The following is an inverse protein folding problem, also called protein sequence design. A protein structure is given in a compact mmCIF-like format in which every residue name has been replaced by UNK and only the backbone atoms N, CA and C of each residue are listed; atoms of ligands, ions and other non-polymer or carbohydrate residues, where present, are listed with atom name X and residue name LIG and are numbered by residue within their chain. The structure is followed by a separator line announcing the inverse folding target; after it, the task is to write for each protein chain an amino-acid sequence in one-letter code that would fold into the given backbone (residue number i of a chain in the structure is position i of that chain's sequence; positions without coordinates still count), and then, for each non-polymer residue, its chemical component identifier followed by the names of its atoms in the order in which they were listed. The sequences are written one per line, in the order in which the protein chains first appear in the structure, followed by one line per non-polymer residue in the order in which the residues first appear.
data_IF_697473606583
#
_entry.id   IF_697473606583
#
_cell.length_a   1.000
_cell.length_b   1.000
_cell.length_c   1.000
_cell.angle_alpha   90.00
_cell.angle_beta   90.00
_cell.angle_gamma   90.00
#
_symmetry.space_group_name_H-M   'P 1'
#
loop_
_entity.id
_entity.type
_entity.pdbx_description
1 polymer ?
#
# COMPACT_ATOMS: atom_id res chain seq x y z
N UNK A 1 19.15 15.84 -99.37
CA UNK A 1 20.38 14.85 -99.48
C UNK A 1 19.43 13.77 -98.90
N UNK A 2 19.43 12.93 -99.94
CA UNK A 2 19.44 11.62 -99.70
C UNK A 2 18.57 10.69 -98.28
N UNK A 3 17.67 10.23 -98.17
CA UNK A 3 17.32 8.81 -98.88
C UNK A 3 17.40 7.69 -97.81
N UNK A 4 16.41 6.90 -97.76
CA UNK A 4 16.78 5.41 -97.25
C UNK A 4 16.40 5.10 -95.46
N UNK A 5 15.47 4.25 -95.22
CA UNK A 5 14.03 3.23 -95.02
C UNK A 5 14.26 2.60 -94.35
N UNK A 6 12.44 2.42 -93.69
CA UNK A 6 12.35 0.88 -92.87
C UNK A 6 13.17 -0.02 -91.76
N UNK A 7 12.55 -0.05 -90.52
CA UNK A 7 11.94 -1.23 -90.13
C UNK A 7 11.33 -1.26 -89.13
N UNK A 8 9.64 -1.23 -89.25
CA UNK A 8 8.66 -1.91 -87.82
C UNK A 8 9.02 -3.07 -87.34
N UNK A 9 9.26 -2.65 -85.40
CA UNK A 9 8.71 -3.89 -85.07
C UNK A 9 7.70 -3.27 -83.79
N UNK A 10 6.77 -4.01 -84.02
CA UNK A 10 5.51 -3.48 -82.49
C UNK A 10 6.06 -4.13 -81.28
N UNK A 11 5.59 -3.34 -79.80
CA UNK A 11 5.45 -3.88 -78.70
C UNK A 11 4.78 -3.04 -77.79
N UNK A 12 4.08 -3.62 -77.15
CA UNK A 12 3.06 -3.15 -76.05
C UNK A 12 3.05 -2.50 -75.25
N UNK A 13 2.41 -1.70 -74.94
CA UNK A 13 2.51 -0.27 -73.67
C UNK A 13 2.76 -1.23 -72.19
N UNK A 14 3.05 -1.54 -71.21
CA UNK A 14 3.31 -1.75 -69.99
C UNK A 14 2.74 -0.30 -69.17
N UNK A 15 1.32 -0.49 -68.71
CA UNK A 15 0.63 0.15 -68.05
C UNK A 15 1.52 -0.13 -66.26
N UNK A 16 2.66 0.80 -65.90
CA UNK A 16 2.99 0.62 -64.17
C UNK A 16 0.94 0.97 -63.31
N UNK A 17 1.02 -0.01 -62.64
CA UNK A 17 0.28 0.14 -61.91
C UNK A 17 0.37 0.56 -60.40
N UNK A 18 0.33 2.18 -59.92
CA UNK A 18 0.77 2.62 -58.86
C UNK A 18 0.13 1.64 -58.02
N UNK A 19 0.52 0.62 -57.09
CA UNK A 19 -0.23 0.76 -55.82
C UNK A 19 0.33 1.25 -54.74
N UNK A 20 -0.66 2.26 -54.47
CA UNK A 20 -0.93 3.12 -52.79
C UNK A 20 -0.80 1.88 -51.93
N UNK A 21 0.69 1.75 -51.27
CA UNK A 21 0.42 0.95 -50.06
C UNK A 21 0.31 1.52 -48.68
N UNK A 22 -0.55 1.65 -48.40
CA UNK A 22 -0.92 1.96 -46.98
C UNK A 22 -0.36 1.14 -46.12
N UNK A 23 0.55 2.15 -45.58
CA UNK A 23 1.32 1.72 -44.27
C UNK A 23 0.16 1.83 -43.12
N UNK A 24 0.39 0.70 -42.73
CA UNK A 24 -0.29 0.96 -41.49
C UNK A 24 0.50 1.07 -40.62
N UNK A 25 0.39 2.59 -40.07
CA UNK A 25 1.50 2.77 -38.78
C UNK A 25 0.76 2.14 -37.45
N UNK A 26 1.49 1.08 -36.59
CA UNK A 26 1.07 0.94 -35.76
C UNK A 26 1.78 1.03 -34.55
N UNK A 27 0.98 2.69 -34.50
CA UNK A 27 1.57 3.22 -32.85
C UNK A 27 1.34 2.07 -31.70
N UNK A 28 2.60 1.13 -31.76
CA UNK A 28 2.84 0.53 -30.78
C UNK A 28 2.61 1.53 -29.63
N UNK A 29 1.86 2.13 -28.83
CA UNK A 29 1.30 2.57 -27.64
C UNK A 29 2.12 2.07 -26.46
N UNK A 30 3.43 2.58 -26.54
CA UNK A 30 3.94 1.85 -25.15
C UNK A 30 3.09 2.78 -24.24
N UNK A 31 2.20 2.05 -23.68
CA UNK A 31 1.25 2.10 -22.32
C UNK A 31 2.55 2.15 -21.84
N UNK A 32 2.46 3.48 -20.78
CA UNK A 32 3.49 3.87 -19.82
C UNK A 32 2.92 2.67 -18.57
N UNK A 33 3.76 2.01 -18.04
CA UNK A 33 3.24 0.55 -17.78
C UNK A 33 3.10 1.51 -16.18
N UNK A 34 1.63 1.18 -15.88
CA UNK A 34 1.39 2.03 -14.65
C UNK A 34 2.09 1.21 -13.57
N UNK A 35 3.19 1.17 -12.95
CA UNK A 35 4.08 0.76 -12.01
C UNK A 35 5.22 1.13 -11.56
N UNK A 36 5.83 0.63 -10.37
CA UNK A 36 7.60 1.22 -9.76
C UNK A 36 8.24 1.77 -11.28
N UNK A 37 8.87 2.68 -11.18
CA UNK A 37 9.56 2.74 -12.22
C UNK A 37 11.36 2.16 -12.19
N UNK A 38 11.45 1.86 -10.30
CA UNK A 38 12.49 1.61 -10.69
C UNK A 38 12.97 -0.59 -10.83
N UNK A 39 14.08 -0.72 -11.17
CA UNK A 39 14.07 -2.07 -11.20
C UNK A 39 14.20 -2.54 -9.54
N UNK A 40 13.13 -3.52 -8.99
CA UNK A 40 12.67 -3.89 -8.04
C UNK A 40 13.25 -5.48 -7.93
N UNK A 41 13.95 -5.96 -7.08
CA UNK A 41 14.61 -7.21 -6.61
C UNK A 41 14.60 -7.29 -5.44
N UNK A 42 14.78 -9.09 -4.98
CA UNK A 42 14.41 -9.11 -3.50
C UNK A 42 15.66 -8.47 -2.69
N UNK A 43 15.49 -7.27 -1.61
CA UNK A 43 16.28 -7.22 -1.10
C UNK A 43 17.42 -8.41 -0.14
N UNK A 44 18.82 -7.95 -0.06
CA UNK A 44 19.76 -8.35 1.03
C UNK A 44 20.29 -7.70 1.90
N UNK A 45 20.29 -8.57 3.06
CA UNK A 45 20.91 -8.33 4.29
C UNK A 45 21.89 -7.50 4.33
N UNK A 46 22.75 -6.19 5.03
CA UNK A 46 23.84 -5.76 4.75
C UNK A 46 24.20 -6.67 6.17
N UNK A 47 25.69 -6.00 6.10
CA UNK A 47 26.66 -6.75 7.37
C UNK A 47 26.50 -5.88 8.36
N UNK A 48 26.33 -6.64 9.23
CA UNK A 48 26.63 -6.08 10.53
C UNK A 48 27.20 -5.47 11.15
N UNK A 49 27.32 -4.14 11.96
CA UNK A 49 28.41 -3.32 12.82
C UNK A 49 28.51 -3.18 13.53
N UNK A 50 27.11 -3.64 14.38
CA UNK A 50 26.90 -4.17 16.14
C UNK A 50 26.12 -5.01 15.86
N UNK A 51 26.13 -6.19 17.04
CA UNK A 51 24.88 -6.57 17.44
C UNK A 51 24.80 -6.40 18.68
N UNK A 52 23.41 -6.08 19.43
CA UNK A 52 22.86 -5.79 20.67
C UNK A 52 22.46 -6.99 20.88
N UNK A 53 22.68 -7.85 22.42
CA UNK A 53 22.11 -8.66 22.62
C UNK A 53 20.59 -8.47 23.54
N UNK A 54 19.31 -8.94 23.64
CA UNK A 54 18.78 -9.15 24.54
C UNK A 54 18.81 -9.10 25.99
N UNK A 55 18.50 -8.29 26.55
CA UNK A 55 18.61 -8.52 28.35
C UNK A 55 17.54 -8.82 28.97
N UNK A 56 17.40 -9.29 30.56
CA UNK A 56 16.61 -10.24 31.46
C UNK A 56 15.87 -8.76 31.35
N UNK A 57 14.50 -8.77 31.11
CA UNK A 57 13.54 -8.06 31.47
C UNK A 57 12.86 -7.11 32.83
N UNK A 58 13.29 -6.55 32.65
CA UNK A 58 13.09 -5.56 34.19
C UNK A 58 11.71 -4.40 33.66
N UNK A 59 10.95 -4.06 35.42
CA UNK A 59 9.73 -3.41 35.36
C UNK A 59 9.98 -1.97 34.70
N UNK A 60 11.12 -1.24 34.09
CA UNK A 60 11.59 0.03 33.67
C UNK A 60 12.18 -0.40 32.67
N UNK A 61 12.63 -1.06 31.87
CA UNK A 61 13.40 -1.71 30.67
C UNK A 61 12.94 -0.65 29.74
N UNK A 62 13.88 -0.23 29.08
CA UNK A 62 13.98 0.99 27.94
C UNK A 62 15.29 0.86 27.22
N UNK A 63 15.36 -0.27 26.49
CA UNK A 63 16.74 -0.25 25.21
C UNK A 63 16.47 0.93 24.59
N UNK A 64 15.89 1.52 24.46
CA UNK A 64 15.87 3.37 23.20
C UNK A 64 17.23 3.65 23.25
N UNK A 65 17.95 3.42 24.41
CA UNK A 65 19.24 4.35 24.70
C UNK A 65 20.40 3.77 23.71
N UNK A 66 20.30 2.69 24.34
CA UNK A 66 21.42 1.24 23.53
C UNK A 66 21.28 1.40 22.23
N UNK A 67 20.23 1.03 21.79
CA UNK A 67 19.76 0.67 20.44
C UNK A 67 20.07 2.10 19.68
N UNK A 68 19.80 3.00 20.04
CA UNK A 68 20.13 4.20 19.68
C UNK A 68 21.48 4.92 19.14
N UNK A 69 21.93 4.18 20.34
CA UNK A 69 23.96 4.79 20.26
C UNK A 69 24.27 3.83 19.48
N UNK A 70 23.80 1.83 19.07
CA UNK A 70 24.33 1.72 17.69
C UNK A 70 23.88 1.97 17.00
N UNK A 71 22.80 2.20 16.71
CA UNK A 71 22.01 2.95 15.47
C UNK A 71 22.67 4.62 14.98
N UNK A 72 23.54 5.37 16.12
CA UNK A 72 24.25 6.43 15.80
C UNK A 72 25.47 6.39 15.30
N UNK A 73 26.09 5.02 15.84
CA UNK A 73 27.95 4.57 15.53
C UNK A 73 27.65 3.78 14.64
N UNK A 74 26.98 3.14 14.08
CA UNK A 74 26.82 2.36 12.67
C UNK A 74 27.49 3.03 11.40
N UNK A 75 28.22 2.33 10.79
CA UNK A 75 28.50 3.12 9.52
C UNK A 75 27.23 2.79 8.33
N UNK A 76 27.15 4.10 7.35
CA UNK A 76 26.61 3.85 6.15
C UNK A 76 26.84 2.22 5.18
N UNK A 77 25.41 1.86 4.78
CA UNK A 77 25.98 0.63 4.29
C UNK A 77 25.68 -0.89 5.25
N UNK A 78 25.52 -0.80 6.76
CA UNK A 78 25.82 -1.64 7.11
C UNK A 78 24.22 -1.70 8.22
N UNK A 79 24.50 -2.90 9.08
CA UNK A 79 22.97 -3.26 9.87
C UNK A 79 23.36 -2.62 11.37
N UNK A 80 22.77 -2.55 12.54
CA UNK A 80 22.75 -3.00 13.90
C UNK A 80 21.83 -4.14 14.29
N UNK A 81 22.15 -5.26 14.52
CA UNK A 81 21.91 -6.46 14.87
C UNK A 81 20.93 -6.21 16.23
N UNK A 82 19.55 -6.70 16.30
CA UNK A 82 19.15 -7.12 17.48
C UNK A 82 18.91 -8.85 17.83
N UNK A 83 19.73 -9.04 18.67
CA UNK A 83 19.70 -10.67 18.71
C UNK A 83 19.63 -11.12 20.01
N UNK A 84 19.11 -12.71 19.94
CA UNK A 84 19.03 -13.04 21.46
C UNK A 84 19.77 -13.38 22.28
N UNK A 85 19.80 -12.52 23.28
CA UNK A 85 20.69 -12.82 24.66
C UNK A 85 20.52 -13.93 25.70
N UNK A 86 22.01 -14.23 26.77
CA UNK A 86 21.15 -15.15 27.79
C UNK A 86 20.21 -15.00 28.70
N UNK A 87 19.39 -15.98 28.22
CA UNK A 87 17.67 -15.93 28.86
C UNK A 87 16.85 -14.71 28.62
N UNK A 88 16.99 -14.39 27.36
CA UNK A 88 16.20 -13.57 26.80
C UNK A 88 15.95 -13.53 25.37
N UNK A 89 14.83 -12.97 25.19
CA UNK A 89 14.82 -12.57 23.35
C UNK A 89 13.99 -11.20 23.13
N UNK A 90 13.93 -10.76 24.30
CA UNK A 90 12.86 -9.62 24.51
C UNK A 90 13.99 -7.72 24.15
N UNK A 91 13.22 -7.07 23.50
CA UNK A 91 13.79 -5.53 23.68
C UNK A 91 12.94 -5.13 24.08
N UNK A 92 12.91 -3.86 24.71
CA UNK A 92 11.61 -2.81 25.26
C UNK A 92 12.26 -1.77 24.97
N UNK A 93 11.76 -0.92 23.93
CA UNK A 93 11.88 0.18 23.67
C UNK A 93 10.98 1.03 23.53
N UNK A 94 11.51 2.75 24.16
CA UNK A 94 10.73 3.78 23.49
C UNK A 94 11.10 4.31 22.13
N UNK A 95 10.74 5.12 21.72
CA UNK A 95 11.02 5.62 20.41
C UNK A 95 12.81 5.49 20.04
N UNK A 96 12.22 5.36 18.64
CA UNK A 96 14.03 5.29 18.28
C UNK A 96 13.87 5.94 16.63
N UNK A 97 15.01 6.20 16.28
CA UNK A 97 15.38 7.46 14.97
C UNK A 97 16.68 7.02 14.05
N UNK A 98 16.18 6.36 12.57
CA UNK A 98 16.65 5.79 12.08
C UNK A 98 17.70 6.46 11.21
N UNK A 99 18.53 6.46 10.45
CA UNK A 99 19.58 6.84 10.26
C UNK A 99 20.18 7.06 8.46
N UNK A 100 20.62 7.59 7.95
CA UNK A 100 20.64 7.87 6.34
C UNK A 100 21.95 6.13 6.51
N UNK A 101 21.83 5.21 5.30
CA UNK A 101 22.46 4.07 4.96
C UNK A 101 22.75 3.43 5.87
N UNK A 102 21.55 3.29 7.40
CA UNK A 102 22.03 2.69 8.53
C UNK A 102 20.82 1.79 8.54
N UNK A 103 21.19 0.07 8.56
CA UNK A 103 19.43 -0.92 8.69
C UNK A 103 19.37 -1.61 10.04
N UNK A 104 18.09 -1.12 10.43
CA UNK A 104 17.80 -2.24 11.80
C UNK A 104 17.66 -3.65 11.15
N UNK A 105 18.21 -4.41 12.03
CA UNK A 105 17.97 -6.10 12.07
C UNK A 105 17.26 -7.24 13.08
N UNK A 106 16.53 -7.57 12.86
CA UNK A 106 15.79 -7.99 14.23
C UNK A 106 15.65 -9.67 13.69
N UNK A 107 16.19 -10.34 14.66
CA UNK A 107 16.97 -11.73 14.19
C UNK A 107 15.50 -12.42 14.38
N UNK A 108 15.23 -13.91 13.82
CA UNK A 108 14.90 -15.19 14.24
C UNK A 108 14.01 -15.10 15.45
N UNK A 109 12.96 -14.82 16.07
CA UNK A 109 12.77 -15.30 17.30
C UNK A 109 13.01 -14.16 18.34
N UNK A 110 13.66 -13.18 18.01
CA UNK A 110 13.95 -11.61 18.60
C UNK A 110 12.81 -10.77 18.72
N UNK A 111 12.06 -10.06 19.41
CA UNK A 111 10.96 -9.07 19.68
C UNK A 111 11.25 -8.03 19.95
N UNK A 112 11.31 -6.80 19.15
CA UNK A 112 11.32 -5.37 19.67
C UNK A 112 9.86 -5.12 19.78
N UNK A 113 9.30 -5.05 21.12
CA UNK A 113 8.61 -4.00 21.73
C UNK A 113 8.62 -3.11 22.17
N UNK A 114 7.75 -2.16 21.34
CA UNK A 114 7.35 -0.51 21.98
C UNK A 114 6.72 -0.64 23.55
N UNK A 115 7.43 0.61 23.91
CA UNK A 115 6.72 0.30 25.48
C UNK A 115 5.25 1.30 25.69
N UNK A 116 4.59 0.23 26.37
CA UNK A 116 3.20 1.01 26.39
C UNK A 116 3.26 2.30 27.53
N UNK A 117 4.43 2.73 27.94
CA UNK A 117 4.61 3.93 28.58
C UNK A 117 4.39 5.29 27.67
N UNK A 118 3.24 5.78 27.49
CA UNK A 118 3.02 6.89 26.83
C UNK A 118 4.24 8.24 27.14
N UNK A 119 4.05 8.72 27.92
CA UNK A 119 5.58 9.50 28.14
C UNK A 119 6.66 9.45 26.98
N UNK A 120 6.87 8.57 27.01
CA UNK A 120 8.03 7.82 25.89
C UNK A 120 7.48 8.66 24.23
N UNK A 121 6.00 8.84 24.25
CA UNK A 121 6.12 8.76 23.30
C UNK A 121 5.18 10.43 22.79
N UNK A 122 5.62 11.17 24.32
CA UNK A 122 4.80 12.59 23.98
C UNK A 122 5.55 13.81 23.14
N UNK A 123 5.03 14.41 22.53
CA UNK A 123 5.03 15.41 22.07
C UNK A 123 5.82 16.89 22.61
N UNK A 124 5.41 16.94 24.58
CA UNK A 124 5.53 18.08 25.77
C UNK A 124 4.51 18.00 25.99
N UNK A 125 3.09 18.36 25.12
CA UNK A 125 1.88 18.55 26.05
C UNK A 125 1.17 17.43 26.78
N UNK A 126 2.00 16.22 27.15
CA UNK A 126 1.24 15.34 27.64
C UNK A 126 -0.21 14.91 27.31
N UNK A 127 -0.33 14.81 26.11
CA UNK A 127 -1.41 14.25 25.57
C UNK A 127 -1.46 12.90 24.76
N UNK A 128 -0.67 12.76 24.48
CA UNK A 128 -0.30 11.06 24.13
C UNK A 128 -0.61 10.10 24.92
N UNK A 129 -1.83 9.15 24.56
CA UNK A 129 -2.87 8.31 25.38
C UNK A 129 -3.89 9.48 25.93
N UNK A 130 -4.23 9.89 24.65
CA UNK A 130 -5.73 10.75 25.08
C UNK A 130 -6.28 10.73 23.95
N UNK A 131 -7.59 11.22 24.11
CA UNK A 131 -8.38 12.52 22.73
C UNK A 131 -8.21 13.30 22.67
N UNK A 132 -8.12 14.27 22.02
CA UNK A 132 -8.43 15.97 21.29
C UNK A 132 -9.24 16.13 20.32
N UNK A 133 -8.98 17.11 20.22
CA UNK A 133 -9.29 17.82 18.47
C UNK A 133 -8.48 17.59 17.15
N UNK A 134 -7.06 17.44 17.87
CA UNK A 134 -5.82 16.97 16.46
C UNK A 134 -5.24 15.60 16.50
N UNK A 135 -5.16 14.83 17.56
CA UNK A 135 -4.68 13.73 16.83
C UNK A 135 -3.39 13.15 17.19
N UNK A 136 -2.71 14.56 17.23
CA UNK A 136 -1.07 14.51 17.33
C UNK A 136 -0.42 14.59 18.41
N UNK A 137 -0.71 14.65 19.44
CA UNK A 137 -0.04 14.25 20.50
C UNK A 137 1.04 13.38 21.27
N UNK A 138 1.09 12.29 20.43
CA UNK A 138 2.25 10.88 20.19
C UNK A 138 3.09 11.36 18.89
N UNK A 139 4.84 10.91 19.29
CA UNK A 139 5.24 10.50 18.23
C UNK A 139 5.62 9.14 17.88
N UNK A 140 6.39 8.90 16.46
CA UNK A 140 5.86 7.07 15.99
C UNK A 140 6.87 6.13 17.12
N UNK A 141 6.88 5.05 17.22
CA UNK A 141 8.06 4.02 17.64
C UNK A 141 9.18 4.63 16.95
N UNK A 142 9.06 4.48 15.64
CA UNK A 142 10.20 4.29 14.73
C UNK A 142 10.16 5.62 13.71
N UNK A 143 11.04 6.23 13.58
CA UNK A 143 10.88 7.63 13.03
C UNK A 143 11.80 7.66 11.93
N UNK A 144 11.99 7.34 10.68
CA UNK A 144 12.70 8.11 9.50
C UNK A 144 12.44 9.60 8.89
N UNK A 145 13.56 10.69 9.09
CA UNK A 145 13.22 11.78 8.45
C UNK A 145 14.32 11.86 7.65
N UNK A 146 14.09 12.57 6.58
CA UNK A 146 15.17 13.39 5.42
C UNK A 146 16.07 12.46 5.66
N UNK A 147 16.21 10.95 5.89
CA UNK A 147 17.31 10.40 5.20
C UNK A 147 17.51 9.36 4.22
N UNK A 148 18.27 9.07 3.75
CA UNK A 148 18.41 7.73 2.36
C UNK A 148 18.95 6.24 2.86
N UNK A 149 18.25 5.55 2.26
CA UNK A 149 19.26 4.17 1.70
C UNK A 149 19.33 3.46 3.23
N UNK A 150 18.14 3.56 4.32
CA UNK A 150 17.70 2.65 5.57
C UNK A 150 17.11 1.68 5.04
N UNK A 151 17.06 1.06 6.20
CA UNK A 151 15.90 -0.24 6.24
C UNK A 151 15.76 -0.65 7.47
N UNK A 152 14.71 -1.54 7.41
CA UNK A 152 13.94 -2.42 8.56
C UNK A 152 14.49 -3.64 8.56
N UNK A 153 14.95 -4.83 8.60
CA UNK A 153 15.29 -6.26 8.44
C UNK A 153 15.28 -7.32 9.08
N UNK A 154 14.94 -8.64 8.41
CA UNK A 154 15.33 -9.61 9.34
C UNK A 154 13.81 -10.55 9.70
N UNK A 155 13.61 -11.45 10.42
CA UNK A 155 12.72 -12.39 10.67
C UNK A 155 12.18 -12.40 11.98
N UNK A 156 12.54 -11.27 12.73
CA UNK A 156 12.18 -11.09 13.94
C UNK A 156 10.74 -10.55 13.75
N UNK A 157 10.40 -9.66 14.90
CA UNK A 157 8.87 -9.44 15.52
C UNK A 157 9.04 -7.42 16.09
N UNK A 158 8.68 -7.06 15.04
CA UNK A 158 8.22 -5.70 15.98
C UNK A 158 6.94 -5.69 16.16
N UNK A 159 6.75 -5.48 17.84
CA UNK A 159 5.50 -5.52 18.42
C UNK A 159 4.93 -4.20 19.01
N UNK A 160 3.67 -3.41 18.48
CA UNK A 160 3.78 -2.16 18.88
C UNK A 160 2.80 -2.37 20.53
N UNK A 161 2.53 -3.52 20.86
CA UNK A 161 1.49 -3.73 21.97
C UNK A 161 0.49 -2.85 22.02
N UNK A 162 -0.22 -2.54 20.90
CA UNK A 162 -1.01 -1.79 20.69
C UNK A 162 -2.97 -2.30 21.88
N UNK A 163 -2.82 -3.36 21.97
CA UNK A 163 -3.98 -4.47 22.35
C UNK A 163 -3.37 -4.31 24.49
N UNK A 164 -1.99 -3.75 24.54
CA UNK A 164 -2.10 -3.93 26.05
C UNK A 164 -2.30 -3.03 26.74
N UNK A 165 -2.35 -2.38 28.40
CA UNK A 165 -2.64 -2.14 28.87
C UNK A 165 -1.69 -0.71 28.95
N UNK A 166 -2.23 0.47 28.69
CA UNK A 166 -0.99 1.73 28.85
C UNK A 166 -0.78 1.73 30.04
N UNK A 167 0.63 2.36 30.72
CA UNK A 167 1.23 2.49 31.63
C UNK A 167 0.38 3.23 32.24
N UNK A 168 0.11 3.14 33.83
CA UNK A 168 -0.25 4.50 34.32
C UNK A 168 -2.27 4.91 34.09
N UNK A 169 -2.71 3.87 33.30
CA UNK A 169 -4.14 3.74 32.27
C UNK A 169 -4.84 2.42 32.88
N UNK A 170 -5.88 2.80 32.62
CA UNK A 170 -7.14 1.43 32.94
C UNK A 170 -7.27 1.10 31.52
N UNK A 171 -7.19 1.60 30.37
CA UNK A 171 -7.38 1.37 28.83
C UNK A 171 -6.05 1.06 28.04
N UNK A 172 -6.00 0.05 26.76
CA UNK A 172 -5.07 0.39 25.78
C UNK A 172 -5.37 1.53 24.57
N UNK A 173 -4.24 1.59 23.75
CA UNK A 173 -3.97 2.41 22.56
C UNK A 173 -5.63 1.91 21.75
N UNK A 174 -6.36 0.70 21.47
CA UNK A 174 -7.44 0.32 21.07
C UNK A 174 -8.66 0.66 21.30
N UNK A 175 -8.61 1.12 22.76
CA UNK A 175 -9.64 1.16 23.94
C UNK A 175 -9.61 2.76 23.49
N UNK A 176 -8.78 3.94 23.17
CA UNK A 176 -8.48 4.98 23.17
C UNK A 176 -9.05 5.39 21.43
N UNK A 177 -8.65 4.35 20.45
CA UNK A 177 -9.32 4.96 19.36
C UNK A 177 -10.99 4.35 18.97
N UNK A 178 -11.03 3.42 19.83
CA UNK A 178 -12.50 3.17 19.56
C UNK A 178 -13.31 4.45 20.26
N UNK A 179 -12.90 4.67 21.62
CA UNK A 179 -13.71 6.25 22.44
C UNK A 179 -13.83 6.93 21.45
N UNK A 180 -12.37 7.59 20.61
CA UNK A 180 -12.63 8.56 19.99
C UNK A 180 -12.95 8.87 18.84
N UNK A 181 -13.67 7.45 18.03
CA UNK A 181 -14.52 7.50 16.94
C UNK A 181 -16.14 7.94 17.64
N UNK A 182 -16.49 7.11 19.02
CA UNK A 182 -17.60 7.55 19.52
C UNK A 182 -17.76 8.87 20.20
N UNK A 183 -16.61 9.99 20.77
CA UNK A 183 -16.48 10.90 21.08
C UNK A 183 -16.49 12.11 20.18
N UNK A 184 -16.52 11.54 18.57
CA UNK A 184 -15.66 12.45 17.48
C UNK A 184 -14.38 13.34 17.71
N UNK A 185 -13.92 12.46 18.33
CA UNK A 185 -12.79 13.39 18.76
C UNK A 185 -11.44 12.33 18.14
N UNK A 186 -10.24 12.64 17.92
CA UNK A 186 -9.31 11.99 17.10
C UNK A 186 -8.03 11.57 18.94
N UNK A 187 -7.96 10.51 18.19
CA UNK A 187 -6.67 9.78 18.80
C UNK A 187 -5.48 9.90 19.13
N UNK A 188 -4.57 10.12 20.04
CA UNK A 188 -3.28 10.45 20.21
C UNK A 188 -2.74 9.17 20.88
N UNK A 189 -2.09 8.14 19.83
CA UNK A 189 -1.44 7.01 19.89
C UNK A 189 -0.51 6.80 18.92
N UNK A 190 0.53 6.43 18.93
CA UNK A 190 1.79 6.26 18.53
C UNK A 190 1.97 5.28 16.94
N UNK A 191 1.98 5.84 15.99
CA UNK A 191 2.17 4.89 14.55
C UNK A 191 3.26 3.92 14.94
N UNK A 192 3.44 2.46 14.18
CA UNK A 192 4.56 2.07 14.46
C UNK A 192 5.59 2.47 13.63
N UNK A 193 5.69 2.61 12.40
CA UNK A 193 6.42 3.32 11.82
C UNK A 193 6.19 4.42 11.09
N UNK A 194 7.49 5.69 10.53
CA UNK A 194 6.32 6.93 10.09
C UNK A 194 7.91 7.32 8.92
N UNK A 195 7.30 7.60 7.84
CA UNK A 195 8.43 7.77 6.61
C UNK A 195 7.81 9.38 6.84
N UNK A 196 9.09 10.29 6.57
CA UNK A 196 8.69 11.71 6.14
C UNK A 196 10.26 11.98 5.32
N UNK A 197 9.91 12.36 3.69
CA UNK A 197 11.25 12.76 2.98
C UNK A 197 12.64 11.90 2.93
N UNK A 198 11.98 10.69 3.02
CA UNK A 198 13.02 9.60 2.78
C UNK A 198 13.12 8.80 1.18
N UNK A 199 14.23 8.88 1.19
CA UNK A 199 14.91 8.42 -0.30
C UNK A 199 15.38 6.88 0.03
N UNK A 200 14.95 5.54 -0.81
CA UNK A 200 15.59 4.45 -0.31
C UNK A 200 14.90 3.90 0.55
N UNK A 201 13.86 3.44 0.89
CA UNK A 201 13.75 2.50 2.14
C UNK A 201 13.29 1.38 1.91
N UNK A 202 14.08 0.59 2.96
CA UNK A 202 14.22 -1.23 2.78
C UNK A 202 12.98 -1.27 3.86
N UNK A 203 12.16 -2.52 3.90
CA UNK A 203 11.37 -3.59 4.39
C UNK A 203 11.79 -4.99 3.98
N UNK A 204 12.56 -5.94 4.64
CA UNK A 204 12.70 -7.51 4.55
C UNK A 204 12.49 -8.33 5.25
N UNK A 205 11.99 -9.28 5.26
CA UNK A 205 10.98 -10.21 5.86
C UNK A 205 10.88 -9.99 7.36
N UNK A 206 10.64 -9.03 7.98
CA UNK A 206 10.17 -8.68 9.11
C UNK A 206 8.99 -8.76 9.60
N UNK A 207 8.38 -8.77 10.50
CA UNK A 207 7.13 -9.27 10.98
C UNK A 207 7.01 -8.04 11.98
N UNK A 208 5.49 -7.24 11.45
CA UNK A 208 4.92 -6.19 12.14
C UNK A 208 4.02 -6.79 13.04
N UNK A 209 3.40 -6.23 14.42
CA UNK A 209 2.47 -6.59 15.24
C UNK A 209 1.48 -5.63 16.17
N UNK A 210 0.64 -5.60 15.96
CA UNK A 210 -0.39 -5.38 17.09
C UNK A 210 -0.18 -4.27 16.91
N UNK A 211 0.08 -2.77 16.03
CA UNK A 211 -0.03 -1.44 16.02
C UNK A 211 -0.54 -0.68 16.72
N UNK A 212 -0.39 0.36 17.58
CA UNK A 212 -1.42 1.05 18.27
C UNK A 212 -1.97 1.80 17.31
N UNK A 213 -1.37 2.28 16.11
CA UNK A 213 -2.07 2.94 14.84
C UNK A 213 -1.97 2.46 13.02
N UNK A 214 -1.41 3.20 12.77
CA UNK A 214 -0.88 2.37 11.53
C UNK A 214 0.40 1.54 11.47
N UNK A 215 0.80 0.77 10.70
CA UNK A 215 1.88 0.33 10.94
C UNK A 215 2.94 1.28 10.25
N UNK A 216 2.73 1.20 9.11
CA UNK A 216 3.78 2.18 8.31
C UNK A 216 3.21 3.15 7.59
N UNK A 217 3.39 4.43 7.77
CA UNK A 217 2.93 5.44 7.08
C UNK A 217 4.01 6.21 6.54
N UNK A 218 3.91 6.34 5.39
CA UNK A 218 4.43 7.32 4.04
C UNK A 218 4.16 9.02 4.30
N UNK A 219 5.27 9.50 3.78
CA UNK A 219 4.93 11.24 3.80
C UNK A 219 6.10 11.04 2.66
N UNK A 220 6.01 11.51 1.19
CA UNK A 220 7.11 12.27 0.80
C UNK A 220 8.09 11.30 0.49
N UNK A 221 8.16 9.75 0.44
CA UNK A 221 9.08 9.03 -0.38
C UNK A 221 9.05 8.48 -1.72
N UNK A 222 10.80 8.56 -1.78
CA UNK A 222 10.45 8.44 -3.14
C UNK A 222 11.35 6.88 -3.31
N UNK A 223 11.08 5.91 -3.91
CA UNK A 223 11.74 4.61 -3.45
C UNK A 223 11.49 3.76 -2.41
N UNK A 224 10.70 2.74 -1.93
CA UNK A 224 10.05 2.08 -0.88
C UNK A 224 10.11 0.86 -1.49
N UNK A 225 10.47 0.04 -0.64
CA UNK A 225 10.47 -1.49 -1.04
C UNK A 225 9.81 -1.76 0.33
N UNK A 226 8.75 -3.03 0.65
CA UNK A 226 8.63 -4.13 1.53
C UNK A 226 8.43 -5.34 0.50
N UNK A 227 9.58 -6.24 1.20
CA UNK A 227 9.40 -7.68 0.58
C UNK A 227 9.18 -8.99 0.98
N UNK A 228 8.38 -9.56 1.11
CA UNK A 228 8.50 -10.89 2.04
C UNK A 228 7.84 -10.33 3.96
N UNK A 229 7.64 -9.42 3.81
CA UNK A 229 7.14 -8.88 4.99
C UNK A 229 5.94 -9.64 5.56
N UNK A 230 5.60 -9.54 6.96
CA UNK A 230 4.23 -9.56 7.90
C UNK A 230 3.52 -9.01 8.40
N UNK A 231 2.62 -8.21 8.25
CA UNK A 231 1.30 -7.79 9.44
C UNK A 231 0.10 -8.80 10.25
N UNK A 232 0.64 -8.35 11.23
CA UNK A 232 -0.50 -9.24 11.95
C UNK A 232 -1.11 -8.30 13.29
N UNK A 233 -2.27 -8.03 12.71
CA UNK A 233 -3.04 -7.44 14.57
C UNK A 233 -4.51 -7.62 13.86
N UNK A 234 -5.39 -7.91 15.18
CA UNK A 234 -6.38 -8.27 15.03
C UNK A 234 -7.55 -7.92 14.41
N UNK A 235 -8.43 -8.35 13.93
CA UNK A 235 -9.40 -7.65 12.73
C UNK A 235 -10.05 -6.72 12.98
N UNK A 236 -10.48 -6.15 14.85
CA UNK A 236 -11.09 -5.38 15.22
C UNK A 236 -10.30 -4.29 16.04
N UNK A 237 -8.85 -4.25 15.45
CA UNK A 237 -8.16 -3.14 15.78
C UNK A 237 -7.99 -1.86 14.65
N UNK A 238 -9.36 -1.05 15.28
CA UNK A 238 -9.56 0.47 14.11
C UNK A 238 -8.34 1.09 14.02
N UNK A 239 -8.07 1.64 13.17
CA UNK A 239 -7.01 2.86 12.66
C UNK A 239 -5.19 2.06 13.04
N UNK A 240 -5.53 0.86 12.03
CA UNK A 240 -4.48 -0.40 12.25
C UNK A 240 -4.23 -0.68 10.77
N UNK A 241 -4.09 0.41 9.84
CA UNK A 241 -3.85 0.63 8.31
C UNK A 241 -2.35 -0.39 8.42
N UNK A 242 -2.21 -1.12 7.65
CA UNK A 242 -0.69 -2.16 7.11
C UNK A 242 0.16 -1.29 6.33
N UNK A 243 0.19 -0.57 5.38
CA UNK A 243 0.88 -0.24 4.69
C UNK A 243 0.36 1.17 3.66
N UNK A 244 0.49 2.57 4.26
CA UNK A 244 0.21 3.53 3.47
C UNK A 244 1.28 4.46 2.83
N UNK A 245 1.30 4.47 1.75
CA UNK A 245 2.06 5.42 0.82
C UNK A 245 1.43 7.12 0.54
N UNK A 246 1.65 7.27 0.93
CA UNK A 246 0.65 9.32 1.33
C UNK A 246 2.19 10.05 0.71
N UNK A 247 1.27 10.66 -0.70
CA UNK A 247 2.04 11.75 -1.26
C UNK A 247 3.61 11.03 -1.81
N UNK A 248 3.59 9.94 -2.19
CA UNK A 248 5.11 9.13 -2.33
C UNK A 248 4.95 8.45 -3.92
N UNK A 249 5.90 8.08 -4.07
CA UNK A 249 6.64 7.67 -5.91
C UNK A 249 7.47 6.47 -5.52
N UNK A 250 7.60 5.67 -6.53
CA UNK A 250 8.45 4.63 -6.48
C UNK A 250 8.01 3.56 -5.50
N UNK A 251 7.24 2.98 -5.22
CA UNK A 251 7.00 2.35 -4.32
C UNK A 251 6.26 0.32 -4.61
N UNK A 252 7.08 -0.68 -3.80
CA UNK A 252 6.90 -2.22 -4.11
C UNK A 252 6.55 -2.30 -2.84
N UNK A 253 5.61 -2.88 -3.05
CA UNK A 253 4.71 -4.20 -1.69
C UNK A 253 4.92 -5.33 -2.53
N UNK A 254 5.42 -6.06 -2.39
CA UNK A 254 5.57 -7.80 -2.79
C UNK A 254 5.68 -8.66 -1.74
N UNK A 255 5.48 -10.21 -2.41
CA UNK A 255 5.64 -11.42 -1.43
C UNK A 255 5.22 -10.82 0.09
N UNK A 256 3.89 -10.77 -0.04
CA UNK A 256 3.64 -10.61 1.66
C UNK A 256 2.19 -10.31 2.12
N UNK A 257 2.32 -10.81 3.13
CA UNK A 257 0.98 -11.47 3.88
C UNK A 257 0.62 -10.35 5.07
N UNK A 258 -0.33 -9.86 4.83
CA UNK A 258 -1.42 -8.43 5.69
C UNK A 258 -2.44 -9.33 6.33
N UNK A 259 -2.63 -9.47 7.43
CA UNK A 259 -3.73 -8.97 8.11
C UNK A 259 -4.10 -8.11 9.27
N UNK A 260 -5.10 -7.41 9.66
CA UNK A 260 -4.99 -6.07 10.35
C UNK A 260 -6.55 -5.89 10.30
N UNK A 261 -6.60 -4.75 11.06
CA UNK A 261 -8.13 -4.17 11.03
C UNK A 261 -8.70 -2.94 10.76
N UNK A 262 -7.76 -2.48 9.47
CA UNK A 262 -8.23 -1.63 8.79
C UNK A 262 -7.39 -1.54 7.67
N UNK A 263 -7.63 -0.65 6.42
CA UNK A 263 -6.93 -0.92 5.18
C UNK A 263 -5.38 -1.57 5.22
N UNK A 264 -5.86 -2.63 4.73
CA UNK A 264 -4.21 -3.82 4.21
C UNK A 264 -3.12 -2.96 3.78
N UNK A 265 -3.84 -2.09 2.50
CA UNK A 265 -2.62 -1.43 2.28
C UNK A 265 -3.87 0.69 1.72
N UNK A 266 -3.61 1.54 1.99
CA UNK A 266 -4.18 2.47 1.91
C UNK A 266 -3.24 3.94 1.04
N UNK A 267 -3.27 3.30 -0.35
CA UNK A 267 -2.61 4.68 -1.13
C UNK A 267 -3.27 6.41 -1.17
N UNK A 268 -2.76 6.86 -0.50
CA UNK A 268 -3.53 8.44 -0.11
C UNK A 268 -2.57 9.70 -0.81
N UNK A 269 -3.45 10.71 -1.66
CA UNK A 269 -2.23 11.82 -2.09
C UNK A 269 -2.96 12.93 -1.24
N UNK A 270 -2.29 13.40 -0.41
CA UNK A 270 -2.94 14.88 0.53
C UNK A 270 -2.42 15.99 -0.25
N UNK A 271 -2.38 16.94 0.55
CA UNK A 271 -1.98 18.61 -0.04
C UNK A 271 -0.09 18.58 -0.17
N UNK A 272 0.22 17.34 0.44
CA UNK A 272 2.00 16.79 0.25
C UNK A 272 2.54 16.68 -1.03
N UNK A 273 1.23 16.50 -1.67
CA UNK A 273 1.58 16.38 -3.46
C UNK A 273 0.86 14.73 -3.60
N UNK A 274 0.90 14.28 -4.77
CA UNK A 274 0.58 12.91 -5.55
C UNK A 274 1.19 11.79 -4.91
N UNK A 275 0.65 10.93 -5.19
CA UNK A 275 1.44 9.61 -5.11
C UNK A 275 1.56 8.96 -7.00
N UNK A 276 2.69 8.08 -6.92
CA UNK A 276 2.61 7.71 -8.38
C UNK A 276 3.17 6.52 -8.28
N UNK A 277 3.55 6.04 -9.72
CA UNK A 277 4.57 4.35 -9.64
C UNK A 277 4.52 3.76 -8.39
N UNK A 278 3.31 3.09 -8.57
CA UNK A 278 3.26 2.01 -7.13
C UNK A 278 2.49 0.65 -7.89
N UNK A 279 3.64 -0.42 -7.18
CA UNK A 279 3.27 -1.66 -7.54
C UNK A 279 3.00 -2.73 -6.15
N UNK A 280 1.82 -3.62 -6.20
CA UNK A 280 1.63 -4.25 -5.44
C UNK A 280 1.49 -5.53 -5.98
N UNK A 281 2.86 -6.82 -5.89
CA UNK A 281 2.58 -8.01 -6.39
C UNK A 281 2.83 -9.07 -5.45
N UNK A 282 2.18 -9.95 -5.99
CA UNK A 282 2.42 -11.78 -5.28
C UNK A 282 1.75 -11.36 -3.62
N UNK A 283 0.87 -10.60 -3.50
CA UNK A 283 0.50 -10.14 -1.98
C UNK A 283 -0.46 -11.44 -1.59
N UNK A 284 -0.78 -11.71 -0.25
CA UNK A 284 -1.62 -11.94 0.59
C UNK A 284 -2.37 -10.90 1.55
N UNK A 285 -3.64 -11.17 1.41
CA UNK A 285 -4.33 -9.84 2.27
C UNK A 285 -5.48 -10.95 2.88
N UNK A 286 -5.61 -10.41 4.21
CA UNK A 286 -6.60 -11.72 5.31
C UNK A 286 -7.66 -10.55 6.08
N UNK A 287 -7.83 -10.65 6.97
CA UNK A 287 -8.69 -9.53 7.87
C UNK A 287 -8.47 -7.88 7.67
N UNK A 288 -9.22 -7.04 7.39
CA UNK A 288 -8.61 -5.85 7.30
C UNK A 288 -9.94 -5.27 5.98
N UNK A 289 -9.98 -4.01 5.85
CA UNK A 289 -10.53 -3.01 4.40
C UNK A 289 -10.08 -3.38 3.28
N UNK A 290 -9.09 -3.75 2.82
CA UNK A 290 -8.96 -3.55 1.53
C UNK A 290 -7.88 -3.36 0.69
N UNK A 291 -7.51 -3.48 -0.12
CA UNK A 291 -6.98 -2.73 -1.09
C UNK A 291 -7.42 -1.08 -1.68
N UNK A 292 -6.64 -0.54 -1.15
CA UNK A 292 -7.44 0.82 -1.09
C UNK A 292 -6.56 1.83 -1.69
N UNK A 293 -7.34 3.06 -2.43
CA UNK A 293 -7.19 4.54 -2.90
C UNK A 293 -7.87 4.99 -2.12
N UNK A 294 -7.10 6.36 -1.37
CA UNK A 294 -8.32 7.15 -0.73
C UNK A 294 -8.38 6.80 1.02
N UNK A 295 -8.69 7.95 1.40
CA UNK A 295 -9.65 8.42 0.78
C UNK A 295 -9.03 9.88 0.63
N UNK A 296 -8.16 10.29 1.05
CA UNK A 296 -7.43 11.66 0.15
C UNK A 296 -7.29 11.22 -0.61
N UNK A 297 -7.34 11.46 -2.11
CA UNK A 297 -6.73 11.77 -3.23
C UNK A 297 -6.63 12.85 -4.33
N UNK A 298 -6.41 14.22 -3.27
CA UNK A 298 -6.55 15.48 -3.64
C UNK A 298 -4.99 16.33 -4.12
N UNK A 299 -4.05 15.13 -3.98
CA UNK A 299 -2.78 15.66 -4.50
C UNK A 299 -2.64 14.36 -5.34
N UNK A 300 -3.76 13.80 -6.36
CA UNK A 300 -3.85 13.11 -7.12
C UNK A 300 -3.04 11.95 -7.30
N UNK A 301 -3.59 10.38 -7.46
CA UNK A 301 -2.91 9.39 -7.21
C UNK A 301 -2.73 8.41 -8.80
N UNK A 302 -1.68 8.24 -9.23
CA UNK A 302 -1.63 7.75 -10.79
C UNK A 302 -0.67 6.21 -10.95
N UNK A 303 -0.81 5.69 -11.91
CA UNK A 303 0.12 4.80 -12.31
C UNK A 303 0.45 3.76 -10.79
N UNK A 304 -0.60 3.17 -10.32
CA UNK A 304 -0.68 2.02 -9.75
C UNK A 304 -0.96 0.76 -10.42
N UNK A 305 -0.13 -0.39 -10.22
CA UNK A 305 -0.53 -2.04 -10.60
C UNK A 305 -0.40 -2.71 -8.95
N UNK A 306 -1.62 -3.19 -9.35
CA UNK A 306 -1.75 -4.53 -8.49
C UNK A 306 -2.04 -5.71 -9.25
N UNK A 307 -0.97 -6.98 -8.76
CA UNK A 307 -0.88 -7.89 -9.84
C UNK A 307 -0.54 -8.97 -9.22
N UNK A 308 -1.57 -10.06 -9.43
CA UNK A 308 -1.60 -11.46 -8.41
C UNK A 308 -1.43 -11.11 -7.06
N UNK A 309 -2.47 -10.37 -6.50
CA UNK A 309 -3.37 -10.43 -4.90
C UNK A 309 -4.22 -11.39 -4.60
N UNK A 310 -4.33 -12.00 -3.26
CA UNK A 310 -5.26 -12.67 -3.36
C UNK A 310 -5.42 -12.01 -1.78
N UNK A 311 -7.41 -12.00 -2.01
CA UNK A 311 -7.84 -11.12 -0.61
C UNK A 311 -9.09 -12.42 0.23
N UNK A 312 -8.72 -12.78 1.26
CA UNK A 312 -9.24 -13.95 1.76
C UNK A 312 -10.24 -13.07 3.03
N UNK A 313 -11.00 -12.67 3.01
CA UNK A 313 -12.01 -12.01 4.03
C UNK A 313 -11.50 -10.57 4.56
N UNK A 314 -11.27 -10.46 3.65
CA UNK A 314 -11.10 -8.33 4.05
C UNK A 314 -12.78 -8.17 3.46
N UNK A 315 -12.86 -7.27 4.41
CA UNK A 315 -14.06 -6.51 4.18
C UNK A 315 -14.48 -5.75 2.87
N UNK A 316 -13.80 -5.28 2.61
CA UNK A 316 -13.44 -4.32 1.04
C UNK A 316 -12.70 -5.52 0.05
N UNK A 317 -12.34 -6.04 -0.93
CA UNK A 317 -11.44 -6.35 -1.86
C UNK A 317 -11.03 -4.95 -2.60
N UNK A 318 -11.17 -4.93 -4.12
CA UNK A 318 -10.53 -3.63 -4.48
C UNK A 318 -11.24 -2.17 -4.11
N UNK A 319 -10.86 -0.96 -3.56
CA UNK A 319 -11.49 -0.26 -3.09
C UNK A 319 -10.61 1.16 -3.46
N UNK A 320 -11.64 1.81 -4.23
CA UNK A 320 -11.22 3.68 -4.17
C UNK A 320 -12.06 4.46 -3.73
N UNK A 321 -12.10 5.07 -2.68
CA UNK A 321 -12.73 5.99 -1.83
C UNK A 321 -12.49 7.53 -2.33
N UNK A 322 -13.61 8.68 -1.96
CA UNK A 322 -13.21 9.46 -1.88
C UNK A 322 -14.66 10.82 -1.54
N UNK A 323 -14.65 11.61 -0.98
CA UNK A 323 -15.95 12.41 -1.44
C UNK A 323 -15.47 14.29 -1.89
N UNK A 324 -16.32 14.96 -2.05
CA UNK A 324 -16.13 16.35 -2.88
C UNK A 324 -15.30 16.93 -1.43
N UNK A 325 -15.28 17.00 -0.04
CA UNK A 325 -14.28 17.85 0.55
C UNK A 325 -12.66 16.90 0.17
N UNK A 326 -12.36 16.09 -0.12
CA UNK A 326 -10.98 15.53 -0.33
C UNK A 326 -10.61 15.15 -2.16
N UNK A 327 -11.55 14.35 -3.04
CA UNK A 327 -11.59 14.22 -4.10
C UNK A 327 -10.03 14.10 -5.06
N UNK A 328 -10.64 14.65 -5.93
CA UNK A 328 -8.93 14.96 -6.92
C UNK A 328 -9.06 13.43 -7.71
N UNK A 329 -8.05 13.48 -8.83
CA UNK A 329 -7.50 12.68 -9.72
C UNK A 329 -6.90 11.26 -9.55
N UNK A 330 -7.82 10.28 -9.86
CA UNK A 330 -7.10 9.02 -9.73
C UNK A 330 -6.93 8.20 -11.15
N UNK A 331 -6.16 8.30 -11.51
CA UNK A 331 -5.51 7.53 -13.01
C UNK A 331 -4.91 6.58 -12.96
N UNK A 332 -4.77 6.17 -14.17
CA UNK A 332 -3.66 4.78 -14.82
C UNK A 332 -3.63 3.75 -13.72
N UNK A 333 -4.50 3.11 -13.44
CA UNK A 333 -5.28 2.13 -12.04
C UNK A 333 -5.45 0.70 -12.84
N UNK A 334 -4.57 -0.48 -12.86
CA UNK A 334 -4.71 -1.89 -12.96
C UNK A 334 -4.21 -2.68 -12.38
N UNK A 335 -5.44 -3.41 -11.90
CA UNK A 335 -5.86 -4.95 -11.07
C UNK A 335 -5.74 -5.99 -12.09
N UNK A 336 -4.84 -6.56 -11.38
CA UNK A 336 -4.98 -7.80 -12.74
C UNK A 336 -4.38 -9.03 -11.60
N UNK A 337 -5.34 -10.58 -12.53
CA UNK A 337 -5.13 -11.55 -11.34
C UNK A 337 -5.63 -11.47 -10.16
N UNK A 338 -6.61 -10.99 -9.52
CA UNK A 338 -6.84 -11.02 -8.68
C UNK A 338 -7.76 -12.20 -8.15
N UNK A 339 -7.53 -12.14 -7.04
CA UNK A 339 -8.35 -13.71 -6.39
C UNK A 339 -9.26 -13.51 -4.92
N UNK A 340 -10.36 -13.39 -4.75
CA UNK A 340 -11.29 -12.40 -3.63
C UNK A 340 -11.98 -13.76 -3.28
N UNK A 341 -12.04 -13.92 -1.95
CA UNK A 341 -13.23 -14.35 -1.09
C UNK A 341 -13.56 -14.01 -0.48
N UNK A 342 -15.21 -14.34 0.05
CA UNK A 342 -15.63 -13.84 1.80
C UNK A 342 -15.81 -12.05 1.92
N UNK A 343 -15.44 -11.39 0.80
CA UNK A 343 -15.82 -9.74 0.77
C UNK A 343 -17.13 -9.05 0.53
N UNK A 344 -17.56 -8.70 1.72
CA UNK A 344 -18.47 -7.74 1.42
C UNK A 344 -19.04 -7.15 0.48
N UNK A 345 -17.29 -6.28 0.12
CA UNK A 345 -17.59 -5.23 -0.86
C UNK A 345 -16.48 -5.67 -1.86
N UNK A 346 -16.87 -6.95 -2.65
CA UNK A 346 -15.40 -7.53 -3.54
C UNK A 346 -14.75 -6.32 -4.53
N UNK A 347 -15.72 -5.13 -5.21
CA UNK A 347 -15.55 -4.10 -5.71
C UNK A 347 -16.09 -2.77 -5.51
N UNK A 348 -15.38 -1.85 -5.05
CA UNK A 348 -15.65 -0.85 -4.12
C UNK A 348 -14.99 0.31 -4.95
N UNK A 349 -15.76 1.11 -5.26
CA UNK A 349 -15.28 2.26 -5.96
C UNK A 349 -16.70 3.29 -5.93
N UNK A 350 -16.30 4.09 -4.92
CA UNK A 350 -17.00 5.05 -4.34
C UNK A 350 -16.82 6.72 -3.94
N UNK A 351 -17.53 7.93 -4.75
CA UNK A 351 -17.11 8.86 -4.87
C UNK A 351 -17.50 9.99 -3.56
N UNK A 352 -18.89 9.01 -2.67
CA UNK A 352 -19.53 10.15 -1.70
C UNK A 352 -19.08 9.10 -0.55
N UNK A 353 -17.96 8.64 0.26
CA UNK A 353 -17.25 8.08 1.22
C UNK A 353 -17.69 8.77 2.41
N UNK A 354 -18.16 8.89 3.45
CA UNK A 354 -18.35 9.32 4.32
C UNK A 354 -19.04 10.84 4.23
N UNK A 355 -20.44 10.67 3.87
CA UNK A 355 -21.09 12.08 3.39
C UNK A 355 -20.89 13.16 4.42
N UNK A 356 -20.97 14.41 3.81
CA UNK A 356 -20.86 15.68 4.67
C UNK A 356 -21.53 17.33 3.92
N UNK A 357 -21.28 17.92 4.90
CA UNK A 357 -21.65 19.39 3.75
C UNK A 357 -21.05 18.61 2.18
N UNK A 358 -21.47 19.82 1.07
CA UNK A 358 -20.87 19.74 -0.20
C UNK A 358 -19.34 20.66 -0.16
N UNK A 359 -18.34 19.82 -0.87
CA UNK A 359 -16.98 20.05 -1.15
C UNK A 359 -16.80 20.70 -2.42
N UNK A 360 -15.42 21.39 -2.94
CA UNK A 360 -15.20 21.23 -4.04
C UNK A 360 -13.83 20.95 -5.05
N UNK A 361 -13.21 19.46 -4.02
CA UNK A 361 -12.34 19.05 -4.77
C UNK A 361 -13.29 18.14 -4.90
N UNK A 362 -13.11 17.52 -6.79
CA UNK A 362 -14.31 16.73 -6.99
C UNK A 362 -13.33 15.81 -7.36
N UNK A 363 -14.11 14.44 -7.06
CA UNK A 363 -12.96 12.98 -7.47
C UNK A 363 -13.49 12.86 -8.52
N UNK A 364 -12.39 12.38 -9.65
CA UNK A 364 -11.85 12.49 -11.31
C UNK A 364 -11.32 11.01 -11.64
N UNK A 365 -12.28 9.91 -11.78
CA UNK A 365 -11.33 8.42 -11.49
C UNK A 365 -11.54 8.13 -12.82
N UNK A 366 -10.50 8.21 -13.94
CA UNK A 366 -10.42 7.92 -15.10
C UNK A 366 -9.73 7.13 -15.77
N UNK A 367 -9.34 6.26 -16.50
CA UNK A 367 -8.36 4.78 -16.97
C UNK A 367 -8.27 4.20 -16.10
N UNK A 368 -8.73 3.25 -15.57
CA UNK A 368 -8.67 2.20 -14.57
C UNK A 368 -9.48 0.38 -14.97
N UNK A 369 -8.72 -0.35 -14.89
CA UNK A 369 -8.63 -1.01 -15.49
C UNK A 369 -8.63 -2.39 -14.49
N UNK A 370 -9.43 -3.27 -14.75
CA UNK A 370 -9.50 -4.77 -14.27
C UNK A 370 -9.51 -5.80 -15.09
N UNK A 371 -8.25 -7.06 -14.83
CA UNK A 371 -8.24 -7.67 -15.72
C UNK A 371 -8.18 -8.86 -14.79
N UNK A 372 -8.66 -9.65 -15.33
CA UNK A 372 -8.73 -11.73 -14.64
C UNK A 372 -8.77 -11.32 -13.45
N UNK A 373 -9.78 -10.58 -12.93
CA UNK A 373 -10.45 -10.49 -11.26
C UNK A 373 -11.53 -11.58 -10.81
N UNK A 374 -11.26 -12.15 -9.45
CA UNK A 374 -12.53 -13.54 -9.83
C UNK A 374 -12.72 -12.89 -8.18
N UNK A 375 -13.67 -13.12 -8.06
CA UNK A 375 -14.49 -13.05 -6.58
C UNK A 375 -15.40 -14.83 -6.42
N UNK A 376 -15.11 -15.58 -5.50
CA UNK A 376 -15.33 -16.90 -5.39
C UNK A 376 -16.49 -16.78 -4.45
N UNK A 377 -16.81 -15.91 -4.02
CA UNK A 377 -18.46 -15.75 -2.77
C UNK A 377 -18.97 -14.49 -3.39
N UNK A 378 -20.40 -14.51 -3.07
CA UNK A 378 -20.99 -13.23 -4.01
C UNK A 378 -20.84 -12.36 -2.95
N UNK A 379 -21.38 -10.60 -2.84
CA UNK A 379 -20.95 -9.66 -2.08
C UNK A 379 -21.48 -8.66 -2.81
N UNK A 380 -21.31 -7.25 -2.48
CA UNK A 380 -22.08 -5.79 -3.29
C UNK A 380 -21.05 -5.55 -3.91
N UNK A 381 -21.06 -5.03 -5.32
CA UNK A 381 -20.32 -4.24 -6.53
C UNK A 381 -20.92 -3.16 -6.14
N UNK A 382 -20.05 -1.89 -5.77
CA UNK A 382 -19.97 -0.76 -5.75
C UNK A 382 -19.31 0.62 -6.83
N UNK A 383 -19.87 0.79 -7.97
CA UNK A 383 -18.95 1.59 -8.85
C UNK A 383 -19.66 3.07 -9.53
N UNK A 384 -19.21 3.50 -8.71
CA UNK A 384 -19.31 5.16 -8.59
C UNK A 384 -19.26 5.78 -9.19
N UNK A 385 -19.08 7.08 -10.29
CA UNK A 385 -18.60 8.34 -11.10
C UNK A 385 -19.12 9.09 -9.48
N UNK A 386 -18.53 10.80 -10.09
CA UNK A 386 -19.33 11.60 -8.85
C UNK A 386 -20.82 12.02 -9.50
N UNK A 387 -20.75 12.46 -11.10
CA UNK A 387 -21.52 12.98 -11.80
C UNK A 387 -21.45 12.45 -12.97
N UNK A 388 -22.47 12.79 -13.98
CA UNK A 388 -22.37 12.69 -15.37
C UNK A 388 -21.20 13.28 -16.34
N UNK A 389 -20.62 14.17 -15.78
CA UNK A 389 -19.60 15.56 -15.90
C UNK A 389 -18.17 14.53 -16.09
N UNK A 390 -18.27 13.77 -14.70
CA UNK A 390 -17.41 13.18 -13.99
C UNK A 390 -17.57 12.03 -14.30
N UNK A 391 -18.06 10.78 -15.08
CA UNK A 391 -18.41 9.35 -14.47
C UNK A 391 -16.73 8.75 -14.19
N UNK A 392 -17.15 7.69 -13.50
CA UNK A 392 -15.79 6.64 -13.61
C UNK A 392 -15.71 6.18 -15.07
N UNK A 393 -14.76 5.93 -15.27
CA UNK A 393 -14.21 5.06 -16.50
C UNK A 393 -13.46 3.82 -15.77
N UNK A 394 -14.05 3.02 -15.71
CA UNK A 394 -13.52 1.39 -15.89
C UNK A 394 -13.64 0.48 -17.08
N UNK A 395 -12.37 0.02 -17.38
CA UNK A 395 -12.30 -1.29 -18.19
C UNK A 395 -12.69 -2.39 -17.61
N UNK A 396 -13.34 -3.30 -18.40
CA UNK A 396 -13.56 -4.78 -17.26
C UNK A 396 -13.52 -5.90 -18.32
N UNK A 397 -12.33 -6.65 -18.45
CA UNK A 397 -11.54 -7.97 -18.93
C UNK A 397 -11.56 -9.11 -18.22
N UNK A 398 -12.67 -10.11 -17.89
CA UNK A 398 -12.40 -11.41 -17.41
C UNK A 398 -12.50 -11.01 -15.88
N UNK A 399 -13.66 -10.29 -15.38
CA UNK A 399 -13.93 -9.76 -14.36
C UNK A 399 -15.15 -10.25 -13.86
N UNK A 400 -15.52 -11.27 -12.92
CA UNK A 400 -16.54 -12.74 -12.56
C UNK A 400 -16.41 -11.94 -10.78
N UNK A 401 -17.74 -12.03 -10.46
CA UNK A 401 -18.17 -12.58 -9.23
C UNK A 401 -19.52 -13.04 -8.85
N UNK A 402 -18.82 -14.57 -8.42
CA UNK A 402 -19.73 -15.34 -8.08
C UNK A 402 -21.14 -15.04 -7.60
N UNK A 403 -22.38 -16.32 -7.20
CA UNK A 403 -22.93 -16.26 -6.64
C UNK A 403 -24.44 -15.03 -6.61
N UNK A 404 -24.45 -14.20 -7.67
CA UNK A 404 -25.28 -12.67 -7.73
C UNK A 404 -24.84 -11.86 -7.33
N UNK A 405 -23.88 -11.24 -7.96
CA UNK A 405 -23.93 -10.22 -6.49
C UNK A 405 -24.90 -8.53 -6.83
N UNK A 406 -24.96 -8.28 -5.92
CA UNK A 406 -25.71 -7.00 -5.96
C UNK A 406 -25.02 -5.92 -6.51
N UNK A 407 -25.36 -5.29 -7.66
CA UNK A 407 -24.59 -4.47 -7.84
C UNK A 407 -25.48 -3.01 -7.91
N UNK A 408 -24.59 -1.84 -7.86
CA UNK A 408 -24.92 -0.64 -8.12
C UNK A 408 -23.81 -0.23 -8.54
N UNK A 409 -24.71 0.53 -9.71
CA UNK A 409 -23.85 1.63 -10.84
C UNK A 409 -24.48 2.74 -10.39
N UNK A 410 -23.40 3.81 -10.73
CA UNK A 410 -23.41 5.20 -10.91
C UNK A 410 -22.97 5.77 -11.46
N UNK A 411 -23.59 6.77 -12.28
CA UNK A 411 -21.88 7.64 -12.98
C UNK A 411 -21.15 6.84 -13.41
N UNK A 412 -21.59 5.61 -13.98
CA UNK A 412 -20.01 4.86 -14.77
C UNK A 412 -20.57 4.20 -16.02
N UNK A 413 -19.12 4.72 -16.41
CA UNK A 413 -18.94 4.20 -18.07
C UNK A 413 -17.77 3.34 -18.41
N UNK A 414 -18.88 1.85 -18.61
CA UNK A 414 -17.91 0.86 -18.40
C UNK A 414 -17.64 0.18 -19.61
N UNK A 415 -16.60 -0.68 -20.08
CA UNK A 415 -15.95 -1.08 -20.81
C UNK A 415 -15.69 -2.16 -20.89
N UNK A 416 -16.49 -3.26 -21.77
CA UNK A 416 -16.43 -4.61 -21.05
C UNK A 416 -17.50 -4.86 -19.98
N UNK A 417 -17.50 -5.81 -19.94
CA UNK A 417 -19.31 -6.22 -18.62
C UNK A 417 -18.87 -7.17 -17.42
N UNK A 418 -19.06 -7.05 -15.87
CA UNK A 418 -18.80 -7.77 -14.78
C UNK A 418 -19.88 -8.95 -15.50
N UNK A 419 -19.32 -10.22 -15.09
CA UNK A 419 -19.68 -11.57 -15.43
C UNK A 419 -20.25 -11.63 -16.27
N UNK A 420 -19.45 -11.38 -17.73
CA UNK A 420 -19.52 -11.52 -19.33
C UNK A 420 -19.70 -13.33 -19.70
N UNK A 421 -20.51 -14.01 -20.24
CA UNK A 421 -21.08 -15.18 -20.86
C UNK A 421 -19.76 -15.67 -21.02
N UNK A 422 -18.58 -14.81 -22.10
CA UNK A 422 -17.32 -15.55 -22.42
C UNK A 422 -16.48 -15.02 -21.59
N UNK A 423 -16.56 -14.73 -19.74
CA UNK A 423 -15.23 -14.15 -19.59
C UNK A 423 -15.06 -15.35 -19.08
N UNK A 424 -13.43 -15.33 -19.28
CA UNK A 424 -12.41 -16.18 -18.59
C UNK A 424 -11.89 -16.36 -17.24
N UNK A 425 -12.49 -17.25 -16.53
CA UNK A 425 -12.66 -17.40 -15.15
C UNK A 425 -10.61 -17.74 -14.32
N UNK A 426 -10.63 -16.81 -13.76
CA UNK A 426 -8.47 -16.70 -13.16
C UNK A 426 -9.59 -18.25 -11.91
N UNK A 427 -8.38 -19.18 -12.10
CA UNK A 427 -8.49 -19.96 -10.87
C UNK A 427 -8.01 -19.76 -10.13
N UNK A 428 -8.73 -19.32 -8.98
CA UNK A 428 -8.43 -18.88 -7.69
C UNK A 428 -8.08 -20.11 -6.58
N UNK A 429 -9.18 -20.92 -6.51
CA UNK A 429 -9.18 -22.32 -5.88
C UNK A 429 -7.81 -22.55 -4.79
N UNK A 430 -6.91 -22.65 -5.86
CA UNK A 430 -5.34 -22.89 -5.23
C UNK A 430 -4.14 -22.09 -4.72
N UNK A 431 -4.69 -20.85 -4.69
CA UNK A 431 -4.01 -20.17 -4.51
C UNK A 431 -4.49 -19.50 -2.92
N UNK A 432 -5.61 -19.54 -2.55
CA UNK A 432 -6.00 -18.91 -1.38
C UNK A 432 -5.35 -19.82 0.09
N UNK A 433 -4.09 -19.76 0.33
CA UNK A 433 -3.42 -20.08 1.83
C UNK A 433 -3.26 -19.50 2.57
N UNK A 434 -3.67 -20.08 4.05
CA UNK A 434 -3.67 -19.92 5.61
C UNK A 434 -2.80 -18.74 5.93
N UNK A 435 -2.95 -17.74 6.16
CA UNK A 435 -1.99 -17.30 7.12
C UNK A 435 -0.53 -17.73 7.66
N UNK A 436 0.54 -17.48 7.26
CA UNK A 436 1.57 -17.70 7.86
C UNK A 436 2.14 -17.55 9.55
N UNK A 437 1.68 -18.58 10.42
CA UNK A 437 1.43 -18.41 12.07
C UNK A 437 3.81 -17.97 12.48
#
# INVERSE_FOLDING_TARGET
MYLFNFAQAHGHPLRLQALAGVAAISVLSTTAQAQDTRTVREPVMPATCATLLAETSTANQNDAPRIQAALDSCAPGKAVQLAAGAGSKAFTSGPLKLRSGVTLVVDAGVTLYASTNPLLYDRGAKTCGTNDATGKGCQPFITVEGVSGTGIMGEGIIDGQGGQIIEGKSETWWQIARRAQKEKQRQNVPRLIQLDKVQDFTMHRITLRNSPNFHVAMNRVDGFTAWGIRIDTPHDARNTDGIDPGASRNVTIAHSYIRTGDDNVAIKAGNNGRSENISILHNHFYSGHGMSIGSETNGGVRNVLVEDLVMDGTTSGLRIKSNDRRGGVVSGVVYRDVCLRDNRWPLYIDTKYEPGPSGQLIPSYTDIRMESVHSLTPGQVILQGYDEQRPLQLALQDVVVDGKPVVKLEFARLTGQLNAADAKTLNCQERFVPFPE
#
